data_IF_600941230698
#
_entry.id   IF_600941230698
#
_cell.length_a   1.000
_cell.length_b   1.000
_cell.length_c   1.000
_cell.angle_alpha   90.00
_cell.angle_beta   90.00
_cell.angle_gamma   90.00
#
_symmetry.space_group_name_H-M   'P 1'
#
loop_
_entity.id
_entity.type
_entity.pdbx_description
1 polymer ?
#
# COMPACT_ATOMS: atom_id res chain seq x y z
N UNK A 1 -29.43 13.16 -18.52
CA UNK A 1 -28.41 12.79 -17.18
C UNK A 1 -28.62 11.24 -17.13
N UNK A 2 -27.95 10.33 -17.19
CA UNK A 2 -27.57 8.94 -16.96
C UNK A 2 -27.64 8.56 -16.10
N UNK A 3 -28.16 8.08 -15.13
CA UNK A 3 -28.31 7.67 -13.67
C UNK A 3 -26.78 6.93 -13.71
N UNK A 4 -25.92 7.32 -13.18
CA UNK A 4 -24.55 6.18 -12.55
C UNK A 4 -25.37 5.50 -11.77
N UNK A 5 -25.62 4.57 -11.50
CA UNK A 5 -25.99 3.22 -11.03
C UNK A 5 -24.81 2.61 -10.45
N UNK A 6 -25.18 2.83 -8.80
CA UNK A 6 -24.16 2.23 -7.55
C UNK A 6 -23.63 1.23 -7.74
N UNK A 7 -22.50 1.03 -8.38
CA UNK A 7 -21.08 0.04 -8.36
C UNK A 7 -20.77 -0.84 -6.84
N UNK A 8 -21.74 -2.17 -6.96
CA UNK A 8 -21.21 -3.31 -6.33
C UNK A 8 -19.57 -3.58 -6.32
N UNK A 9 -19.21 -3.22 -5.70
CA UNK A 9 -17.94 -3.82 -5.68
C UNK A 9 -17.39 -5.25 -4.85
N UNK A 10 -17.32 -6.01 -5.43
CA UNK A 10 -17.11 -7.47 -4.27
C UNK A 10 -15.84 -7.95 -3.98
N UNK A 11 -15.54 -8.51 -2.88
CA UNK A 11 -14.09 -9.21 -2.72
C UNK A 11 -13.79 -10.52 -3.85
N UNK A 12 -12.41 -10.45 -4.74
CA UNK A 12 -12.32 -11.00 -5.53
C UNK A 12 -13.24 -11.73 -6.32
N UNK A 13 -13.71 -11.65 -7.66
CA UNK A 13 -14.40 -12.27 -8.77
C UNK A 13 -15.97 -11.83 -8.39
N UNK A 14 -16.62 -11.28 -7.73
CA UNK A 14 -17.80 -11.07 -6.98
C UNK A 14 -18.02 -12.38 -6.28
N UNK A 15 -19.96 -12.30 -6.01
CA UNK A 15 -20.22 -13.34 -5.18
C UNK A 15 -20.42 -14.77 -5.55
N UNK A 16 -19.41 -15.68 -4.73
CA UNK A 16 -19.46 -17.17 -4.98
C UNK A 16 -19.84 -17.94 -4.79
N UNK A 17 -21.30 -19.01 -5.06
CA UNK A 17 -22.05 -19.67 -4.29
C UNK A 17 -21.57 -21.05 -3.33
N UNK A 18 -19.62 -20.95 -3.87
CA UNK A 18 -18.96 -22.45 -3.31
C UNK A 18 -17.99 -21.68 -2.35
N UNK A 19 -18.47 -20.20 -2.09
CA UNK A 19 -17.44 -19.85 -1.36
C UNK A 19 -17.52 -20.42 0.69
N UNK A 20 -16.46 -20.76 1.27
CA UNK A 20 -16.96 -21.06 2.76
C UNK A 20 -17.65 -19.80 3.32
N UNK A 21 -17.50 -18.54 3.26
CA UNK A 21 -17.68 -17.03 3.88
C UNK A 21 -18.55 -16.46 2.50
N UNK A 22 -19.43 -15.93 2.90
CA UNK A 22 -20.37 -15.00 2.00
C UNK A 22 -19.51 -13.73 1.82
N UNK A 23 -19.81 -13.18 0.47
CA UNK A 23 -18.93 -11.95 0.12
C UNK A 23 -20.22 -10.99 -0.80
N UNK A 24 -20.71 -9.84 -0.10
CA UNK A 24 -22.22 -9.39 -0.12
C UNK A 24 -21.60 -8.02 -0.74
N UNK A 25 -20.18 -7.88 -0.73
CA UNK A 25 -19.74 -6.38 -1.59
C UNK A 25 -19.82 -5.18 -0.40
N UNK A 26 -19.37 -4.86 -1.38
CA UNK A 26 -19.96 -3.15 -1.07
C UNK A 26 -19.88 -2.11 -1.93
N UNK A 27 -21.55 -1.10 -1.88
CA UNK A 27 -21.92 0.05 -2.29
C UNK A 27 -20.59 0.77 -2.18
N UNK A 28 -20.25 1.42 -3.49
CA UNK A 28 -19.47 2.65 -3.56
C UNK A 28 -20.32 3.75 -3.53
N UNK A 29 -20.70 4.73 -2.69
CA UNK A 29 -21.36 5.97 -3.23
C UNK A 29 -20.37 6.79 -2.87
N UNK A 30 -20.79 7.65 -3.25
CA UNK A 30 -19.47 9.45 -3.35
C UNK A 30 -19.53 9.68 -1.48
N UNK A 31 -18.60 10.20 -1.08
CA UNK A 31 -18.35 10.12 -0.16
C UNK A 31 -18.32 9.20 0.96
N UNK A 32 -18.90 7.66 0.71
CA UNK A 32 -19.26 6.55 1.23
C UNK A 32 -17.94 5.42 1.26
N UNK A 33 -16.83 6.09 0.42
CA UNK A 33 -15.39 5.10 0.78
C UNK A 33 -14.23 6.37 1.10
N UNK A 34 -13.43 5.49 1.20
CA UNK A 34 -11.89 5.95 0.94
C UNK A 34 -10.53 4.89 0.52
N UNK A 35 -9.95 5.31 0.11
CA UNK A 35 -8.48 4.72 -0.26
C UNK A 35 -7.43 4.89 0.42
N UNK A 36 -7.51 4.09 0.92
CA UNK A 36 -6.25 3.88 2.01
C UNK A 36 -4.86 2.89 1.44
N UNK A 37 -3.60 3.35 1.16
CA UNK A 37 -2.32 3.04 0.71
C UNK A 37 -1.51 2.48 1.43
N UNK A 38 -1.14 1.22 1.71
CA UNK A 38 -0.29 0.93 3.02
C UNK A 38 1.18 1.04 2.20
N UNK A 39 1.85 1.09 3.23
CA UNK A 39 3.69 0.88 2.81
C UNK A 39 4.07 1.42 1.50
N UNK A 40 3.22 2.61 0.49
CA UNK A 40 3.61 2.38 -0.61
C UNK A 40 4.94 3.64 -1.01
N UNK A 41 5.95 2.81 0.21
CA UNK A 41 7.37 3.28 0.01
C UNK A 41 8.18 3.21 -0.75
N UNK A 42 9.23 3.78 -1.31
CA UNK A 42 10.31 3.59 -2.49
C UNK A 42 10.75 2.03 -2.18
N UNK A 43 11.32 1.76 -1.24
CA UNK A 43 11.60 0.96 -0.66
C UNK A 43 11.42 -0.81 -1.63
N UNK A 44 10.09 -0.27 -1.57
CA UNK A 44 8.86 -1.37 -1.90
C UNK A 44 8.46 -0.85 -3.24
N UNK A 45 8.13 0.04 -3.47
CA UNK A 45 8.09 0.47 -5.20
C UNK A 45 8.51 0.88 -5.98
N UNK A 46 10.32 1.18 -6.00
CA UNK A 46 11.34 1.53 -6.92
C UNK A 46 12.26 0.65 -7.41
N UNK A 47 12.39 0.43 -8.32
CA UNK A 47 13.36 -0.25 -8.86
C UNK A 47 14.78 -0.54 -8.24
N UNK A 48 15.02 0.60 -7.67
CA UNK A 48 16.37 1.21 -7.25
C UNK A 48 15.93 0.69 -5.52
N UNK A 49 14.66 0.40 -4.69
CA UNK A 49 14.17 0.30 -3.27
C UNK A 49 15.43 -1.12 -3.34
N UNK A 50 15.64 -1.42 -1.88
CA UNK A 50 16.17 -2.02 -1.23
C UNK A 50 15.48 -3.82 -1.64
N UNK A 51 14.37 -3.84 -1.53
CA UNK A 51 13.42 -4.83 -1.71
C UNK A 51 13.16 -5.16 -2.63
N UNK A 52 13.50 -4.62 -3.74
CA UNK A 52 13.43 -4.80 -5.54
C UNK A 52 13.55 -6.25 -5.84
N UNK A 53 15.28 -6.85 -4.85
CA UNK A 53 15.35 -8.38 -5.65
C UNK A 53 14.28 -9.27 -4.98
N UNK A 54 13.46 -9.05 -4.32
CA UNK A 54 12.32 -10.10 -3.19
C UNK A 54 11.08 -9.60 -4.05
N UNK A 55 10.47 -8.53 -4.36
CA UNK A 55 9.15 -8.34 -4.24
C UNK A 55 8.90 -7.32 -6.17
N UNK A 56 9.83 -7.08 -6.37
CA UNK A 56 9.98 -6.81 -7.55
C UNK A 56 9.58 -7.33 -9.15
N UNK A 57 9.30 -8.70 -9.00
CA UNK A 57 8.68 -9.17 -10.31
C UNK A 57 6.92 -8.74 -10.19
N UNK A 58 6.78 -9.56 -8.89
CA UNK A 58 5.42 -9.40 -8.56
C UNK A 58 4.71 -7.97 -8.78
N UNK A 59 5.49 -6.70 -8.25
CA UNK A 59 5.54 -5.40 -8.56
C UNK A 59 4.82 -5.40 -9.96
N UNK A 60 5.85 -5.49 -10.37
CA UNK A 60 5.92 -5.21 -11.97
C UNK A 60 4.94 -5.83 -12.62
N UNK A 61 4.58 -7.43 -12.91
CA UNK A 61 3.74 -8.59 -12.84
C UNK A 61 1.82 -7.84 -12.70
N UNK A 62 1.79 -7.21 -11.41
CA UNK A 62 1.10 -6.73 -11.23
C UNK A 62 0.80 -5.41 -11.15
N UNK A 63 1.34 -4.83 -12.46
CA UNK A 63 1.51 -3.20 -12.55
C UNK A 63 0.87 -2.13 -11.56
N UNK A 64 1.58 -2.84 -10.18
CA UNK A 64 1.05 -2.03 -8.99
C UNK A 64 1.13 -0.78 -8.75
N UNK A 65 2.28 -0.01 -9.29
CA UNK A 65 2.71 1.58 -9.25
C UNK A 65 2.01 2.29 -10.31
N UNK A 66 1.88 1.81 -11.75
CA UNK A 66 0.66 2.32 -12.09
C UNK A 66 -0.58 1.86 -12.00
N UNK A 67 -1.47 1.03 -11.55
CA UNK A 67 -2.44 1.03 -10.75
C UNK A 67 -2.94 1.82 -9.49
N UNK A 68 -1.41 2.05 -8.71
CA UNK A 68 -1.97 3.16 -7.70
C UNK A 68 -1.95 4.90 -8.07
N UNK A 69 -1.34 4.99 -8.90
CA UNK A 69 -1.13 5.89 -9.29
C UNK A 69 -2.92 6.27 -10.16
N UNK A 70 -3.76 5.31 -11.18
CA UNK A 70 -5.12 5.85 -11.18
C UNK A 70 -6.23 5.72 -10.20
N UNK A 71 -5.71 5.13 -9.29
CA UNK A 71 -6.38 4.91 -7.73
C UNK A 71 -6.81 6.66 -7.71
N UNK A 72 -5.23 7.07 -7.31
CA UNK A 72 -4.98 8.51 -6.93
C UNK A 72 -6.15 9.61 -7.63
N UNK A 73 -5.59 9.35 -8.98
CA UNK A 73 -6.42 10.23 -10.30
C UNK A 73 -7.86 10.24 -10.29
N UNK A 74 -8.22 8.70 -10.01
CA UNK A 74 -9.73 8.45 -9.58
C UNK A 74 -10.57 9.01 -8.40
N UNK A 75 -9.72 9.11 -7.05
CA UNK A 75 -9.95 9.30 -6.10
C UNK A 75 -9.99 10.78 -5.94
N UNK A 76 -8.81 11.64 -6.48
CA UNK A 76 -9.24 12.92 -6.88
C UNK A 76 -10.15 13.20 -7.49
N UNK A 77 -10.68 12.79 -8.64
CA UNK A 77 -11.73 13.24 -9.70
C UNK A 77 -13.19 13.29 -8.52
N UNK A 78 -12.95 12.03 -8.23
CA UNK A 78 -14.84 11.67 -7.52
C UNK A 78 -14.88 12.38 -6.36
N UNK A 79 -13.63 13.20 -5.65
CA UNK A 79 -13.65 13.12 -4.33
C UNK A 79 -13.83 12.42 -2.79
N UNK A 80 -12.64 11.76 -2.97
CA UNK A 80 -12.92 10.12 -2.45
C UNK A 80 -11.41 10.42 -1.37
N UNK A 81 -11.54 10.63 0.07
CA UNK A 81 -10.76 10.77 0.69
C UNK A 81 -9.39 9.46 0.24
N UNK A 82 -8.11 10.33 0.32
CA UNK A 82 -7.23 9.50 0.02
C UNK A 82 -6.27 9.11 1.73
N UNK A 83 -5.84 8.37 2.29
CA UNK A 83 -4.76 7.91 3.12
C UNK A 83 -3.99 7.13 3.08
N UNK A 84 -2.75 7.70 3.44
CA UNK A 84 -1.69 7.12 2.81
C UNK A 84 -1.33 6.34 4.52
N UNK A 85 -0.90 5.16 4.63
CA UNK A 85 -0.08 4.45 5.98
C UNK A 85 1.22 4.08 5.52
N UNK A 86 2.01 4.56 5.51
CA UNK A 86 3.79 4.21 5.94
C UNK A 86 4.04 3.33 6.75
N UNK A 87 4.88 2.73 6.48
CA UNK A 87 6.17 1.83 7.99
C UNK A 87 7.17 2.19 8.16
N UNK A 88 7.55 2.02 8.68
CA UNK A 88 8.99 2.95 9.60
C UNK A 88 9.68 2.07 10.64
N UNK A 89 10.56 1.78 10.66
CA UNK A 89 11.78 0.79 11.71
C UNK A 89 12.51 2.51 11.95
N UNK A 90 12.54 1.89 13.56
CA UNK A 90 13.77 2.60 14.50
C UNK A 90 14.57 2.04 14.26
N UNK A 91 15.53 2.81 15.20
CA UNK A 91 17.08 2.34 15.80
C UNK A 91 16.37 1.15 17.03
N UNK A 92 15.33 1.45 18.23
CA UNK A 92 15.05 0.24 19.16
C UNK A 92 14.02 -0.75 18.28
N UNK A 93 13.30 -0.20 17.12
CA UNK A 93 12.81 -1.63 16.84
C UNK A 93 13.84 -2.94 16.05
N UNK A 94 15.34 -2.43 15.40
CA UNK A 94 16.40 -3.54 15.50
C UNK A 94 17.11 -4.45 16.97
N UNK A 95 16.31 -3.99 18.01
CA UNK A 95 16.46 -4.44 19.10
C UNK A 95 15.23 -5.85 19.97
N UNK A 96 13.79 -5.99 18.57
CA UNK A 96 13.27 -6.69 19.01
C UNK A 96 13.82 -8.06 19.06
N UNK A 97 13.39 -9.23 20.33
CA UNK A 97 13.79 -10.29 20.48
C UNK A 97 13.71 -11.47 19.52
N UNK A 98 12.37 -11.26 19.10
CA UNK A 98 11.44 -12.44 17.74
C UNK A 98 11.05 -11.21 16.64
N UNK A 99 11.58 -12.30 15.46
CA UNK A 99 10.73 -11.34 13.68
C UNK A 99 9.97 -12.47 13.40
N UNK A 100 8.99 -12.02 12.31
CA UNK A 100 8.23 -12.70 11.47
C UNK A 100 9.96 -12.93 10.34
N UNK A 101 9.67 -13.74 8.88
CA UNK A 101 10.73 -14.18 8.43
C UNK A 101 10.71 -12.95 7.48
N UNK A 102 10.14 -12.36 6.72
CA UNK A 102 9.74 -11.27 6.03
C UNK A 102 10.53 -10.30 6.50
N UNK A 103 10.37 -10.02 8.22
CA UNK A 103 10.96 -8.91 8.63
C UNK A 103 12.22 -9.15 9.13
N UNK A 104 12.44 -10.22 9.96
CA UNK A 104 14.32 -10.45 9.46
C UNK A 104 15.05 -9.79 8.24
N UNK A 105 14.68 -10.04 7.25
CA UNK A 105 15.23 -9.64 5.54
C UNK A 105 14.88 -8.19 5.49
N UNK A 106 13.83 -7.38 6.21
CA UNK A 106 13.71 -6.39 6.49
C UNK A 106 14.60 -5.14 6.76
N UNK A 107 14.98 -5.65 8.27
CA UNK A 107 15.66 -5.43 8.87
C UNK A 107 17.20 -5.38 8.59
N UNK A 108 17.71 -6.44 7.74
CA UNK A 108 18.98 -6.60 7.38
C UNK A 108 19.65 -6.06 6.21
N UNK A 109 18.31 -6.06 5.74
CA UNK A 109 18.62 -4.67 4.65
C UNK A 109 17.96 -3.34 4.63
N UNK A 110 17.61 -2.84 5.63
CA UNK A 110 17.66 -1.60 6.12
C UNK A 110 16.76 -0.70 5.67
N UNK A 111 15.33 -1.53 5.56
CA UNK A 111 14.22 -1.62 4.63
C UNK A 111 13.58 -0.69 5.54
N UNK A 112 12.83 0.79 5.03
CA UNK A 112 12.21 1.88 5.93
C UNK A 112 12.63 2.19 7.05
N UNK A 113 14.20 2.16 7.41
CA UNK A 113 14.99 3.02 8.67
C UNK A 113 14.84 4.40 8.27
N UNK A 114 14.35 5.03 9.70
CA UNK A 114 14.53 6.03 10.36
C UNK A 114 15.05 6.29 11.59
N UNK A 115 15.48 7.44 11.87
CA UNK A 115 16.30 7.72 13.12
C UNK A 115 15.69 7.90 14.12
N UNK A 116 14.34 8.72 13.42
CA UNK A 116 13.03 8.87 14.58
C UNK A 116 11.86 9.08 13.93
N UNK A 117 11.06 9.22 14.80
CA UNK A 117 9.21 9.50 14.24
C UNK A 117 9.39 10.95 14.23
N UNK A 118 10.32 12.10 14.42
CA UNK A 118 9.88 13.49 13.94
C UNK A 118 11.01 13.74 13.32
N UNK A 119 12.11 13.03 13.14
CA UNK A 119 13.55 13.45 12.51
C UNK A 119 13.22 13.06 10.80
N UNK A 120 13.62 14.12 10.08
CA UNK A 120 12.90 14.61 8.57
C UNK A 120 14.07 14.55 7.98
N UNK A 121 15.76 14.11 8.49
CA UNK A 121 16.85 14.53 7.84
C UNK A 121 16.86 12.94 7.08
N UNK A 122 16.95 13.46 5.64
CA UNK A 122 17.07 12.13 5.00
C UNK A 122 16.45 11.91 4.45
N UNK A 123 14.96 11.64 4.72
CA UNK A 123 13.67 11.11 4.50
C UNK A 123 13.58 11.71 2.41
N UNK A 124 13.71 12.76 2.27
CA UNK A 124 13.48 12.92 0.56
C UNK A 124 14.53 12.03 -0.17
N UNK A 125 13.79 11.70 -1.09
CA UNK A 125 14.63 10.71 -2.07
C UNK A 125 14.70 9.42 -1.53
N UNK A 126 14.70 9.39 -0.12
CA UNK A 126 14.97 7.81 0.49
C UNK A 126 14.28 6.65 0.39
N UNK A 127 14.72 5.26 0.45
CA UNK A 127 14.01 3.87 0.57
C UNK A 127 12.55 4.21 1.35
N UNK A 128 13.14 5.03 2.82
CA UNK A 128 11.20 5.13 3.65
C UNK A 128 10.46 6.79 2.87
N UNK A 129 10.51 6.79 1.87
CA UNK A 129 9.76 8.42 1.01
C UNK A 129 8.82 7.18 0.48
N UNK A 130 8.09 8.11 -0.06
CA UNK A 130 6.81 7.79 -0.65
C UNK A 130 6.11 8.61 -1.46
N UNK A 131 6.77 10.13 -1.70
CA UNK A 131 6.24 11.02 -2.35
C UNK A 131 6.90 11.56 -3.42
#
# INVERSE_FOLDING_TARGET
MQGHGTKTVHYIDGPREDAPIPRPGVELSRGGFAVVVIDPQNDFLSPEGVTWGVVGESVTENGTVDNIGRLFEVAKDVDAQVVVSPHYYYPHDHDWAFEGALETLMHDIGMFNRKGPLDVDGLEGSGADWL
#
